data_IF_760320066504
#
_entry.id   IF_760320066504
#
_cell.length_a   1.000
_cell.length_b   1.000
_cell.length_c   1.000
_cell.angle_alpha   90.00
_cell.angle_beta   90.00
_cell.angle_gamma   90.00
#
_symmetry.space_group_name_H-M   'P 1'
#
loop_
_entity.id
_entity.type
_entity.pdbx_description
1 polymer ?
#
# COMPACT_ATOMS: atom_id res chain seq x y z
N UNK A 1 -16.55 -47.05 7.26
CA UNK A 1 -15.84 -46.51 8.21
C UNK A 1 -14.46 -46.14 8.07
N UNK A 2 -14.25 -44.97 7.63
CA UNK A 2 -12.99 -43.85 8.17
C UNK A 2 -13.77 -42.87 8.40
N UNK A 3 -14.10 -42.28 9.59
CA UNK A 3 -14.57 -40.70 9.65
C UNK A 3 -13.28 -39.93 9.88
N UNK A 4 -13.03 -38.53 8.70
CA UNK A 4 -12.02 -37.50 9.12
C UNK A 4 -12.89 -36.25 9.32
N UNK A 5 -12.63 -36.23 10.40
CA UNK A 5 -13.21 -34.99 11.24
C UNK A 5 -13.38 -33.82 10.22
N UNK A 6 -14.58 -33.17 10.48
CA UNK A 6 -15.12 -31.77 10.46
C UNK A 6 -13.58 -30.80 10.84
N UNK A 7 -13.43 -29.87 10.11
CA UNK A 7 -12.77 -28.63 10.81
C UNK A 7 -13.57 -27.64 10.05
N UNK A 8 -15.22 -27.30 10.69
CA UNK A 8 -15.61 -26.09 11.02
C UNK A 8 -14.73 -25.03 10.83
N UNK A 9 -15.12 -23.53 9.93
CA UNK A 9 -14.11 -22.65 10.08
C UNK A 9 -15.50 -21.86 10.95
N UNK A 10 -14.57 -22.27 11.95
CA UNK A 10 -15.46 -20.99 12.90
C UNK A 10 -15.67 -19.87 12.75
N UNK A 11 -16.81 -19.78 12.39
CA UNK A 11 -16.92 -18.20 12.45
C UNK A 11 -17.14 -17.47 13.51
N UNK A 12 -15.65 -17.03 13.74
CA UNK A 12 -15.59 -15.92 14.65
C UNK A 12 -15.69 -14.45 14.39
N UNK A 13 -16.55 -13.64 14.56
CA UNK A 13 -16.65 -12.18 14.68
C UNK A 13 -16.58 -10.85 13.53
N UNK A 14 -18.00 -11.69 12.95
CA UNK A 14 -17.84 -10.47 11.86
C UNK A 14 -18.35 -9.27 12.64
N UNK A 15 -19.09 -9.02 14.06
CA UNK A 15 -19.35 -8.03 15.24
C UNK A 15 -18.24 -7.18 15.22
N UNK A 16 -16.96 -7.75 15.36
CA UNK A 16 -16.26 -6.93 15.75
C UNK A 16 -15.82 -5.60 14.51
N UNK A 17 -15.59 -6.06 13.45
CA UNK A 17 -15.16 -5.41 12.55
C UNK A 17 -16.58 -4.21 12.04
N UNK A 18 -17.41 -4.71 12.70
CA UNK A 18 -18.59 -3.42 11.98
C UNK A 18 -18.74 -2.51 13.00
N UNK A 19 -17.91 -2.40 14.57
CA UNK A 19 -17.42 -1.03 15.29
C UNK A 19 -16.23 -0.83 15.16
N UNK A 20 -15.29 -1.42 14.60
CA UNK A 20 -13.91 -1.00 14.44
C UNK A 20 -13.58 0.22 13.36
N UNK A 21 -14.41 -0.58 12.13
CA UNK A 21 -14.41 0.50 10.52
C UNK A 21 -14.49 2.23 10.74
N UNK A 22 -15.71 2.06 11.78
CA UNK A 22 -16.14 3.85 11.75
C UNK A 22 -15.15 4.19 12.51
N UNK A 23 -14.88 3.65 13.58
CA UNK A 23 -13.55 4.54 14.57
C UNK A 23 -12.48 4.57 13.80
N UNK A 24 -11.89 3.68 12.80
CA UNK A 24 -10.65 4.25 12.45
C UNK A 24 -11.27 5.04 11.01
N UNK A 25 -12.47 4.93 10.26
CA UNK A 25 -12.94 5.81 9.65
C UNK A 25 -12.89 7.47 10.06
N UNK A 26 -12.93 7.62 11.56
CA UNK A 26 -13.31 9.03 12.37
C UNK A 26 -12.04 9.60 12.98
N UNK A 27 -10.75 8.97 12.79
CA UNK A 27 -9.59 9.14 13.17
C UNK A 27 -9.03 10.39 11.76
N UNK A 28 -8.59 11.47 12.42
CA UNK A 28 -8.15 12.33 11.59
C UNK A 28 -6.59 12.25 10.79
N UNK A 29 -6.02 12.53 9.49
CA UNK A 29 -5.39 12.10 8.41
C UNK A 29 -4.20 12.05 9.04
N UNK A 30 -3.86 12.86 10.23
CA UNK A 30 -2.57 11.93 10.89
C UNK A 30 -2.55 10.97 11.41
N UNK A 31 -3.71 10.66 12.27
CA UNK A 31 -3.55 9.35 12.77
C UNK A 31 -3.96 8.51 11.67
N UNK A 32 -4.64 8.74 11.22
CA UNK A 32 -5.48 7.52 10.27
C UNK A 32 -3.49 7.13 8.99
N UNK A 33 -2.93 8.03 8.76
CA UNK A 33 -1.76 7.87 8.00
C UNK A 33 -0.54 7.10 8.90
N UNK A 34 -0.55 7.68 10.51
CA UNK A 34 0.05 6.51 11.43
C UNK A 34 -0.21 5.43 11.20
N UNK A 35 -1.57 5.13 11.28
CA UNK A 35 -2.20 3.35 11.18
C UNK A 35 -1.70 2.81 9.80
N UNK A 36 -1.82 3.34 8.81
CA UNK A 36 -1.21 2.93 7.73
C UNK A 36 0.44 2.44 7.96
N UNK A 37 1.22 3.81 8.72
CA UNK A 37 2.62 3.30 8.81
C UNK A 37 2.32 2.23 9.52
N UNK A 38 2.27 2.03 10.80
CA UNK A 38 2.20 1.11 11.36
C UNK A 38 1.46 -0.84 10.60
N UNK A 39 0.57 -0.37 10.25
CA UNK A 39 0.12 -1.49 9.41
C UNK A 39 1.18 -1.88 8.11
N UNK A 40 1.61 -1.41 7.75
CA UNK A 40 2.68 -1.40 6.74
C UNK A 40 3.41 -2.06 7.08
N UNK A 41 3.97 -1.74 8.31
CA UNK A 41 6.03 -2.32 8.97
C UNK A 41 5.58 -3.95 9.83
N UNK A 42 3.77 -3.91 10.04
CA UNK A 42 3.30 -5.20 10.23
C UNK A 42 3.11 -6.29 9.41
N UNK A 43 2.88 -5.75 8.22
CA UNK A 43 2.60 -6.55 6.75
C UNK A 43 3.75 -7.11 6.53
N UNK A 44 5.22 -6.61 7.22
CA UNK A 44 6.17 -6.84 6.60
C UNK A 44 6.93 -5.75 5.43
N UNK A 45 6.74 -5.12 5.31
CA UNK A 45 7.06 -3.96 4.40
C UNK A 45 8.63 -3.60 5.01
N UNK A 46 9.38 -3.30 4.30
CA UNK A 46 11.17 -2.60 4.66
C UNK A 46 10.93 -1.06 3.79
N UNK A 47 12.51 -0.68 4.96
CA UNK A 47 13.03 0.37 4.68
C UNK A 47 11.67 1.71 3.83
N UNK A 48 10.74 1.91 4.94
CA UNK A 48 9.71 2.46 4.74
C UNK A 48 10.22 4.05 5.07
N UNK A 49 9.55 4.74 4.20
CA UNK A 49 9.97 6.52 4.07
C UNK A 49 8.97 7.09 3.90
N UNK A 50 8.89 8.36 4.66
CA UNK A 50 7.81 9.33 4.76
C UNK A 50 7.99 9.87 3.40
N UNK A 51 6.74 10.27 2.51
CA UNK A 51 7.16 11.12 1.86
C UNK A 51 6.58 12.21 1.87
N UNK A 52 8.10 13.54 2.05
CA UNK A 52 7.92 14.69 1.66
C UNK A 52 6.56 15.27 0.94
N UNK A 53 5.99 16.26 1.20
CA UNK A 53 5.30 17.25 0.48
C UNK A 53 6.11 17.64 -0.11
N UNK A 54 6.86 17.50 -1.62
CA UNK A 54 7.88 18.39 -2.22
C UNK A 54 7.26 19.72 -2.81
N UNK A 55 7.49 20.76 -1.52
CA UNK A 55 6.59 21.99 -2.29
C UNK A 55 7.68 22.88 -3.18
N UNK A 56 8.55 22.24 -4.03
CA UNK A 56 9.95 22.68 -5.06
C UNK A 56 9.17 22.35 -6.52
N UNK A 57 8.08 21.87 -6.85
CA UNK A 57 7.39 21.98 -8.14
C UNK A 57 5.91 22.70 -8.18
N UNK A 58 6.10 23.68 -8.79
CA UNK A 58 4.92 24.64 -8.86
C UNK A 58 3.33 23.78 -8.95
N UNK A 59 2.65 24.19 -8.26
CA UNK A 59 0.69 23.99 -8.42
C UNK A 59 0.42 22.93 -8.76
N UNK A 60 0.72 21.40 -6.93
CA UNK A 60 -0.02 19.91 -7.18
C UNK A 60 0.51 19.20 -7.30
N UNK A 61 1.84 18.95 -7.56
CA UNK A 61 2.44 17.98 -7.17
C UNK A 61 2.34 17.30 -5.76
N UNK A 62 1.57 16.09 -5.19
CA UNK A 62 1.63 15.44 -4.13
C UNK A 62 2.02 14.52 -4.44
N UNK A 63 3.37 14.49 -4.12
CA UNK A 63 4.13 12.83 -4.02
C UNK A 63 3.44 11.85 -3.05
N UNK A 64 3.79 10.65 -3.34
CA UNK A 64 2.98 9.35 -2.09
C UNK A 64 3.34 9.86 -1.19
N UNK A 65 2.56 9.20 -0.10
CA UNK A 65 3.03 9.60 1.78
C UNK A 65 3.67 9.08 1.76
N UNK A 66 4.18 7.90 1.44
CA UNK A 66 5.14 6.69 1.79
C UNK A 66 5.64 6.24 0.31
N UNK A 67 6.69 5.79 0.38
CA UNK A 67 7.93 5.18 -0.22
C UNK A 67 8.02 3.89 0.85
N UNK A 68 7.67 2.06 0.43
CA UNK A 68 8.16 1.10 1.10
C UNK A 68 8.51 -0.09 0.10
N UNK A 69 9.01 -1.27 0.89
CA UNK A 69 9.91 -2.05 0.04
C UNK A 69 9.56 -3.23 0.72
N UNK A 70 8.97 -4.40 -0.73
CA UNK A 70 8.28 -5.30 -0.34
C UNK A 70 9.52 -6.65 -1.14
N UNK A 71 9.63 -7.29 0.30
CA UNK A 71 10.82 -8.65 0.03
C UNK A 71 12.14 -7.73 0.26
N UNK A 72 12.93 -9.35 -0.06
CA UNK A 72 14.90 -8.69 0.80
C UNK A 72 15.10 -8.26 -0.21
N UNK A 73 14.98 -8.39 -1.77
CA UNK A 73 15.72 -7.77 -3.25
C UNK A 73 14.85 -6.96 -3.44
N UNK A 74 13.94 -6.11 -2.80
CA UNK A 74 12.67 -5.81 -2.65
C UNK A 74 11.86 -4.69 -4.08
N UNK A 75 10.94 -4.94 -4.47
CA UNK A 75 10.47 -3.50 -5.37
C UNK A 75 9.94 -2.47 -4.50
N UNK A 76 10.01 -1.41 -4.98
CA UNK A 76 9.61 0.07 -4.14
C UNK A 76 8.06 0.13 -4.62
N UNK A 77 7.78 0.27 -3.56
CA UNK A 77 5.93 0.58 -4.05
C UNK A 77 5.48 2.20 -3.58
N UNK A 78 5.27 2.95 -3.96
CA UNK A 78 4.28 4.00 -3.34
C UNK A 78 3.27 4.10 -3.00
N UNK A 79 2.79 4.03 -1.63
CA UNK A 79 1.56 3.99 -0.63
C UNK A 79 1.53 5.27 -0.96
N UNK A 80 -0.14 6.05 -1.38
CA UNK A 80 -1.14 7.50 -1.12
C UNK A 80 -2.08 6.93 -0.06
N UNK A 81 -2.45 7.70 0.95
CA UNK A 81 -3.09 7.62 1.80
C UNK A 81 -3.99 8.33 1.40
N UNK A 82 -5.43 8.04 1.47
CA UNK A 82 -6.87 8.87 0.62
C UNK A 82 -7.73 9.01 2.02
N UNK A 83 -7.57 10.30 2.89
CA UNK A 83 -8.14 10.71 3.34
C UNK A 83 -9.22 11.49 3.05
N UNK A 84 -10.71 10.80 2.33
CA UNK A 84 -11.66 11.71 1.79
C UNK A 84 -13.12 10.35 2.33
N UNK A 85 -14.16 11.18 2.48
CA UNK A 85 -15.33 10.80 3.03
C UNK A 85 -16.13 9.85 1.27
N UNK A 86 -15.81 10.54 0.66
CA UNK A 86 -16.37 10.11 -1.06
C UNK A 86 -15.68 8.93 -0.66
N UNK A 87 -16.11 7.51 -2.07
CA UNK A 87 -15.57 6.37 -1.91
C UNK A 87 -13.98 6.88 -3.17
N UNK A 88 -12.91 5.96 -3.25
CA UNK A 88 -11.99 6.10 -4.12
C UNK A 88 -12.46 5.74 -5.57
N UNK A 89 -12.36 6.31 -6.15
CA UNK A 89 -12.90 7.01 -8.13
C UNK A 89 -11.42 6.46 -8.48
N UNK A 90 -12.46 5.67 -10.11
CA UNK A 90 -10.91 5.86 -11.16
C UNK A 90 -9.95 7.08 -11.54
N UNK A 91 -10.61 7.92 -11.00
CA UNK A 91 -9.43 9.38 -11.40
C UNK A 91 -8.69 9.11 -10.77
N UNK A 92 -9.13 9.18 -9.11
CA UNK A 92 -7.78 9.08 -8.39
C UNK A 92 -7.05 7.84 -8.58
N UNK A 93 -7.07 6.52 -8.88
CA UNK A 93 -6.67 5.75 -9.48
C UNK A 93 -5.47 6.27 -10.52
N UNK A 94 -6.07 6.69 -11.39
CA UNK A 94 -5.43 7.24 -12.97
C UNK A 94 -4.56 8.22 -12.42
N UNK A 95 -4.83 9.52 -11.68
CA UNK A 95 -4.01 10.44 -11.32
C UNK A 95 -2.59 9.56 -10.37
N UNK A 96 -2.92 8.39 -9.29
CA UNK A 96 -2.32 7.69 -9.27
C UNK A 96 -0.83 7.65 -9.98
N UNK A 97 -1.29 6.34 -10.69
CA UNK A 97 -0.31 5.98 -11.84
C UNK A 97 0.26 7.17 -12.62
N UNK A 98 -0.66 8.13 -13.02
CA UNK A 98 0.58 8.98 -13.27
C UNK A 98 1.70 9.94 -12.88
N UNK A 99 1.78 9.67 -11.38
CA UNK A 99 2.46 9.51 -10.29
C UNK A 99 3.57 9.05 -10.30
N UNK A 100 3.23 7.31 -10.61
CA UNK A 100 3.73 6.30 -10.55
C UNK A 100 4.90 6.16 -11.86
N UNK A 101 4.27 7.13 -13.12
CA UNK A 101 5.22 6.57 -13.94
C UNK A 101 5.73 7.62 -14.37
N UNK A 102 5.89 8.93 -13.70
CA UNK A 102 6.64 10.17 -13.54
C UNK A 102 7.59 9.79 -13.11
N UNK A 103 7.35 9.32 -11.86
CA UNK A 103 8.62 9.20 -11.03
C UNK A 103 9.25 7.55 -10.99
N UNK A 104 8.59 6.99 -12.32
CA UNK A 104 9.20 5.62 -12.75
C UNK A 104 9.51 4.47 -11.36
N UNK A 105 8.75 4.58 -10.15
CA UNK A 105 8.15 3.51 -9.21
C UNK A 105 7.21 2.27 -9.84
N UNK A 106 7.62 1.50 -9.99
CA UNK A 106 7.27 0.35 -10.38
C UNK A 106 5.87 -0.05 -9.78
N UNK A 107 5.46 -0.21 -8.69
CA UNK A 107 4.45 -0.68 -8.28
C UNK A 107 3.12 0.68 -6.67
N UNK A 108 2.49 0.76 -6.68
CA UNK A 108 1.52 1.61 -6.29
C UNK A 108 0.64 0.64 -5.48
N UNK A 109 0.29 1.41 -4.23
CA UNK A 109 -0.80 1.04 -3.46
C UNK A 109 -1.63 2.16 -2.83
N UNK A 110 -3.10 2.15 -2.72
CA UNK A 110 -3.67 3.38 -2.12
C UNK A 110 -4.45 2.97 -1.24
N UNK A 111 -4.30 3.11 0.04
CA UNK A 111 -5.07 3.02 1.46
C UNK A 111 -5.98 3.75 1.51
N UNK A 112 -7.44 3.38 2.06
CA UNK A 112 -8.51 4.72 1.54
C UNK A 112 -9.24 4.32 2.98
N UNK A 113 -9.63 5.56 3.66
CA UNK A 113 -10.86 5.71 4.81
C UNK A 113 -11.98 5.29 4.37
N UNK A 114 -12.25 5.36 3.39
CA UNK A 114 -13.37 5.32 2.22
C UNK A 114 -13.49 3.83 1.59
N UNK A 115 -15.02 3.32 1.25
CA UNK A 115 -14.80 2.73 0.27
C UNK A 115 -14.36 2.56 -0.64
N UNK A 116 -13.85 1.82 -1.89
CA UNK A 116 -13.72 1.89 -3.18
C UNK A 116 -14.66 1.47 -4.01
N UNK A 117 -14.98 2.46 -5.25
CA UNK A 117 -15.99 2.11 -6.08
C UNK A 117 -15.29 0.72 -7.12
N UNK A 118 -16.44 -0.04 -7.58
CA UNK A 118 -15.84 -0.50 -8.90
C UNK A 118 -15.28 -0.09 -10.00
N UNK A 119 -15.53 0.81 -10.46
CA UNK A 119 -14.36 1.61 -11.20
C UNK A 119 -12.83 1.70 -10.83
N UNK A 120 -12.68 2.18 -9.86
CA UNK A 120 -11.32 2.27 -9.12
C UNK A 120 -10.78 0.83 -9.26
N UNK A 121 -11.77 0.17 -8.76
CA UNK A 121 -11.29 -1.33 -8.83
C UNK A 121 -10.54 -2.03 -10.33
N UNK A 122 -11.09 -1.57 -10.90
CA UNK A 122 -10.87 -2.11 -12.43
C UNK A 122 -9.99 -1.82 -13.00
N UNK A 123 -10.04 0.00 -12.61
CA UNK A 123 -9.17 1.02 -13.40
C UNK A 123 -7.69 0.36 -12.42
N UNK A 124 -7.52 0.04 -11.14
CA UNK A 124 -6.55 -0.42 -10.73
C UNK A 124 -5.54 -1.65 -11.00
N UNK A 125 -6.64 -2.67 -12.00
CA UNK A 125 -6.38 -3.79 -12.15
C UNK A 125 -6.14 -3.69 -13.84
N UNK A 126 -6.47 -3.21 -14.98
CA UNK A 126 -6.34 -2.55 -16.00
C UNK A 126 -5.15 -2.35 -16.73
N UNK A 127 -4.04 -2.46 -16.13
CA UNK A 127 -2.49 -1.71 -16.67
C UNK A 127 -1.12 -2.41 -15.64
N UNK A 128 -1.03 -3.62 -16.19
CA UNK A 128 0.35 -4.53 -15.52
C UNK A 128 1.26 -4.07 -15.39
N UNK A 129 2.01 -3.05 -16.38
CA UNK A 129 3.30 -2.38 -16.59
C UNK A 129 3.64 -1.55 -14.96
N UNK A 130 2.36 -0.97 -13.92
CA UNK A 130 2.48 -0.68 -12.88
C UNK A 130 1.09 -0.84 -12.11
N UNK A 131 1.33 -2.22 -11.44
CA UNK A 131 0.18 -2.35 -10.89
C UNK A 131 -0.13 -1.82 -9.78
N UNK A 132 -1.22 -1.14 -9.16
CA UNK A 132 -1.93 -0.53 -8.25
C UNK A 132 -3.36 -1.62 -7.28
N UNK A 133 -2.45 -1.67 -6.28
CA UNK A 133 -3.37 -2.10 -5.10
C UNK A 133 -4.30 -1.51 -4.62
N UNK A 134 -5.87 -1.27 -4.53
CA UNK A 134 -6.35 -0.20 -3.90
C UNK A 134 -7.02 -1.13 -2.22
N UNK A 135 -7.06 -0.33 -1.51
CA UNK A 135 -7.61 -0.90 -0.01
C UNK A 135 -8.15 0.00 0.48
N UNK A 136 -9.72 -0.13 0.30
CA UNK A 136 -10.66 0.86 1.42
C UNK A 136 -11.03 0.08 2.86
N UNK A 137 -11.64 1.10 4.01
CA UNK A 137 -11.69 0.65 4.88
C UNK A 137 -12.27 -0.82 5.31
N UNK A 138 -12.94 -1.54 5.02
CA UNK A 138 -13.16 -2.98 5.52
C UNK A 138 -12.09 -3.69 5.65
N UNK A 139 -11.42 -4.09 4.41
CA UNK A 139 -10.21 -4.77 3.77
C UNK A 139 -9.29 -4.07 5.02
N UNK A 140 -8.62 -2.92 5.08
CA UNK A 140 -7.54 -2.70 5.80
C UNK A 140 -7.88 -2.97 7.19
N UNK A 141 -9.46 -2.89 8.03
CA UNK A 141 -9.45 -2.87 8.95
C UNK A 141 -9.41 -4.36 9.58
N UNK A 142 -9.72 -5.14 8.33
CA UNK A 142 -9.57 -7.08 8.43
C UNK A 142 -7.92 -7.12 8.40
N UNK A 143 -7.54 -6.71 7.80
CA UNK A 143 -5.82 -7.37 7.90
C UNK A 143 -5.35 -6.39 8.77
N UNK A 144 -5.49 -5.57 9.86
CA UNK A 144 -5.68 -5.12 10.69
C UNK A 144 -5.76 -6.08 11.94
N UNK A 145 -6.90 -6.69 12.04
CA UNK A 145 -7.09 -7.43 12.73
C UNK A 145 -6.70 -8.78 12.73
N UNK A 146 -6.21 -8.78 11.48
CA UNK A 146 -5.52 -10.49 10.97
C UNK A 146 -4.13 -10.08 11.68
N UNK A 147 -3.86 -9.18 11.70
CA UNK A 147 -2.02 -8.93 12.42
C UNK A 147 -2.62 -8.66 13.61
N UNK A 148 -3.24 -8.84 14.68
CA UNK A 148 -3.89 -8.90 15.87
C UNK A 148 -3.45 -7.12 16.66
N UNK A 149 -3.59 -6.07 15.79
CA UNK A 149 -3.41 -5.28 16.11
C UNK A 149 -4.57 -4.49 17.13
N UNK A 150 -4.03 -4.44 18.24
CA UNK A 150 -4.74 -3.56 19.87
C UNK A 150 -5.58 -2.29 18.83
N UNK A 151 -6.96 -2.49 18.49
CA UNK A 151 -7.94 -1.67 18.14
C UNK A 151 -8.40 -0.95 19.20
N UNK A 152 -7.97 -0.80 20.56
CA UNK A 152 -8.48 -0.08 21.78
C UNK A 152 -8.32 1.45 21.17
N UNK A 153 -9.07 1.90 22.19
CA UNK A 153 -9.29 3.72 22.33
C UNK A 153 -7.55 4.06 22.87
N UNK A 154 -7.09 3.35 23.43
CA UNK A 154 -5.55 3.90 24.01
C UNK A 154 -5.00 3.97 22.47
N UNK A 155 -4.73 2.79 22.26
CA UNK A 155 -4.04 2.52 20.67
C UNK A 155 -4.38 3.27 19.83
N UNK A 156 -5.21 3.83 19.30
CA UNK A 156 -5.83 5.14 18.89
C UNK A 156 -5.04 6.51 19.12
N UNK A 157 -5.63 6.64 19.99
CA UNK A 157 -5.04 7.82 21.18
C UNK A 157 -3.62 8.24 20.94
N UNK A 158 -2.68 6.67 21.38
CA UNK A 158 -1.45 6.37 21.08
C UNK A 158 -0.76 7.08 19.77
N UNK A 159 -1.23 6.76 18.88
CA UNK A 159 -1.20 7.14 17.50
C UNK A 159 -0.27 8.93 17.31
N UNK A 160 -1.61 9.55 17.99
CA UNK A 160 -0.78 11.15 17.98
C UNK A 160 0.24 11.26 18.14
N UNK A 161 1.21 9.92 19.25
CA UNK A 161 2.61 9.49 19.41
C UNK A 161 3.60 9.43 18.67
N UNK A 162 3.12 8.81 17.72
CA UNK A 162 4.45 7.93 16.18
C UNK A 162 4.53 8.89 15.71
N UNK A 163 6.04 8.58 15.62
CA UNK A 163 7.26 9.66 14.60
C UNK A 163 7.04 9.03 13.41
N UNK A 164 6.72 9.56 12.34
CA UNK A 164 6.83 8.44 10.83
C UNK A 164 8.42 8.89 10.99
N UNK A 165 9.10 7.65 10.04
CA UNK A 165 10.37 7.49 9.78
C UNK A 165 10.60 8.76 8.63
N UNK A 166 11.52 9.22 9.01
CA UNK A 166 12.22 10.39 8.08
C UNK A 166 11.53 11.28 7.40
N UNK A 167 10.62 12.60 8.44
CA UNK A 167 10.44 13.73 8.06
C UNK A 167 11.99 14.34 7.51
N UNK A 168 12.44 13.93 6.33
CA UNK A 168 13.46 14.48 5.83
C UNK A 168 13.31 15.91 5.46
N UNK A 169 13.77 16.71 6.82
CA UNK A 169 14.17 18.15 6.31
C UNK A 169 15.03 18.48 4.99
N UNK A 170 14.30 19.08 4.61
CA UNK A 170 15.10 19.20 2.92
C UNK A 170 16.41 19.97 3.46
N UNK A 171 16.75 20.80 4.41
CA UNK A 171 18.50 21.32 4.59
C UNK A 171 19.09 20.62 4.72
N UNK A 172 18.87 18.95 5.23
CA UNK A 172 20.18 18.35 5.45
C UNK A 172 20.91 18.06 4.21
N UNK A 173 22.33 18.48 4.47
CA UNK A 173 23.39 18.15 3.35
C UNK A 173 23.03 16.55 3.01
N UNK A 174 23.02 15.69 3.70
CA UNK A 174 23.38 14.36 4.06
C UNK A 174 22.69 13.85 3.18
N UNK A 175 21.39 14.46 2.83
CA UNK A 175 20.64 13.68 2.06
C UNK A 175 20.33 14.44 0.48
N UNK A 176 21.38 15.27 0.22
CA UNK A 176 22.06 15.65 -1.07
C UNK A 176 22.94 14.81 -2.02
N UNK A 177 23.61 14.36 -0.88
CA UNK A 177 24.72 13.46 -1.77
C UNK A 177 23.92 11.82 -1.79
N UNK A 178 23.05 11.47 -1.17
CA UNK A 178 22.59 10.21 -1.60
C UNK A 178 21.77 9.96 -2.71
N UNK A 179 21.11 11.15 -3.42
CA UNK A 179 20.15 11.20 -4.43
C UNK A 179 21.71 11.44 -5.70
N UNK A 180 22.47 11.90 -5.50
CA UNK A 180 23.62 12.34 -6.48
C UNK A 180 24.72 10.97 -6.26
N UNK A 181 24.90 9.85 -5.92
CA UNK A 181 25.54 8.78 -5.75
C UNK A 181 24.67 7.66 -6.28
N UNK A 182 23.45 7.71 -6.90
CA UNK A 182 22.58 6.68 -7.17
C UNK A 182 22.17 7.44 -8.92
N UNK A 183 22.82 8.63 -9.36
CA UNK A 183 23.02 8.55 -10.58
C UNK A 183 24.10 8.43 -11.51
N UNK A 184 25.36 7.81 -10.56
CA UNK A 184 26.52 7.30 -11.53
C UNK A 184 26.80 5.47 -11.16
N UNK A 185 25.60 5.42 -10.78
CA UNK A 185 25.52 3.42 -11.21
C UNK A 185 25.44 3.33 -12.75
N UNK A 186 26.61 2.86 -13.26
CA UNK A 186 25.86 2.18 -13.95
C UNK A 186 26.13 1.09 -13.91
N UNK A 187 25.24 0.32 -14.63
CA UNK A 187 24.01 -0.81 -14.47
C UNK A 187 24.48 -0.94 -16.07
N UNK A 188 25.86 -1.91 -15.62
CA UNK A 188 26.27 -2.97 -17.06
C UNK A 188 25.08 -4.25 -17.35
N UNK A 189 24.96 -4.58 -18.81
CA UNK A 189 24.48 -5.61 -19.25
C UNK A 189 24.10 -6.50 -18.61
N UNK A 190 22.89 -7.38 -17.76
CA UNK A 190 22.34 -8.66 -17.12
C UNK A 190 21.40 -9.06 -18.18
N UNK A 191 21.62 -9.73 -18.98
CA UNK A 191 20.81 -10.95 -19.67
C UNK A 191 19.24 -11.28 -18.85
N UNK A 192 18.34 -11.56 -19.23
CA UNK A 192 17.06 -12.05 -19.07
C UNK A 192 17.12 -13.18 -18.22
N UNK A 193 16.17 -12.94 -17.10
CA UNK A 193 16.20 -13.68 -16.69
C UNK A 193 15.20 -14.63 -16.32
N UNK A 194 15.35 -16.16 -16.68
CA UNK A 194 14.26 -17.26 -16.89
C UNK A 194 13.00 -16.81 -15.86
N UNK A 195 13.19 -16.57 -14.89
CA UNK A 195 12.11 -16.89 -13.27
C UNK A 195 11.08 -15.74 -13.89
N UNK A 196 11.07 -14.46 -14.94
CA UNK A 196 9.92 -14.03 -15.24
C UNK A 196 8.83 -14.82 -15.87
N UNK A 197 9.48 -16.24 -16.63
CA UNK A 197 8.43 -16.47 -17.58
C UNK A 197 7.96 -17.31 -16.71
N UNK A 198 8.87 -18.07 -15.76
CA UNK A 198 7.85 -18.75 -14.59
C UNK A 198 6.27 -17.71 -14.03
N UNK A 199 6.77 -16.87 -13.92
CA UNK A 199 5.58 -16.17 -13.05
C UNK A 199 4.44 -15.85 -13.77
N UNK A 200 5.05 -15.63 -15.31
CA UNK A 200 4.10 -15.29 -16.11
C UNK A 200 3.42 -16.60 -16.25
N UNK A 201 3.79 -17.60 -16.55
CA UNK A 201 2.94 -18.78 -16.83
C UNK A 201 1.83 -19.40 -15.52
N UNK A 202 2.59 -18.99 -14.02
CA UNK A 202 1.87 -19.15 -13.17
C UNK A 202 0.54 -18.18 -12.96
N UNK A 203 1.03 -17.34 -13.25
CA UNK A 203 -0.56 -15.99 -14.01
C UNK A 203 -0.96 -16.34 -14.51
N UNK A 204 -0.72 -16.80 -15.69
CA UNK A 204 -1.60 -17.95 -17.18
C UNK A 204 -2.26 -18.53 -16.71
N UNK A 205 -1.79 -19.80 -15.49
CA UNK A 205 -2.83 -20.62 -15.16
C UNK A 205 -3.82 -20.44 -14.43
N UNK A 206 -3.65 -19.29 -13.32
CA UNK A 206 -4.60 -18.96 -12.67
C UNK A 206 -6.00 -18.43 -13.47
N UNK A 207 -5.48 -17.72 -14.18
CA UNK A 207 -6.30 -16.68 -15.65
C UNK A 207 -7.18 -17.96 -15.90
N UNK A 208 -6.70 -19.06 -16.39
CA UNK A 208 -7.58 -20.16 -17.30
C UNK A 208 -8.24 -21.24 -16.45
N UNK A 209 -7.69 -21.25 -15.17
CA UNK A 209 -8.64 -21.95 -14.01
C UNK A 209 -9.26 -21.40 -13.81
N UNK A 210 -9.36 -20.56 -13.74
CA UNK A 210 -10.86 -19.25 -13.29
C UNK A 210 -11.65 -18.79 -14.38
N UNK A 211 -11.73 -19.36 -15.64
CA UNK A 211 -12.20 -18.74 -16.74
C UNK A 211 -13.15 -20.06 -17.49
N UNK A 212 -12.66 -21.22 -16.53
CA UNK A 212 -13.51 -22.40 -16.82
C UNK A 212 -14.57 -22.50 -15.64
N UNK A 213 -14.78 -21.95 -14.85
CA UNK A 213 -15.82 -22.61 -14.07
C UNK A 213 -16.94 -21.35 -13.75
#
# INVERSE_FOLDING_TARGET
>A
MVGVLDRGISGGNSSSGFYVAPRIAALDFKRFQRCVWLWLGASGYKHMRSGGRRTERGRGASGPDFIVRVGEDGMDVAVQVRHWNSPVSKRAVDEFRGLLLRENIPAGMIVAKSHCSRAARLAAAGFPGRPIRIIGIDRFVESMMQLEFDLSARFLKMLGKVRLGYEADPSDPKVRRSARTMADVDFGDQRPNRWLLVLALVLLGFVIAGAVR
#
